data_IF_997394273903
#
_entry.id   IF_997394273903
#
_cell.length_a   1.000
_cell.length_b   1.000
_cell.length_c   1.000
_cell.angle_alpha   90.00
_cell.angle_beta   90.00
_cell.angle_gamma   90.00
#
_symmetry.space_group_name_H-M   'P 1'
#
loop_
_entity.id
_entity.type
_entity.pdbx_description
1 polymer ?
#
# COMPACT_ATOMS: atom_id res chain seq x y z
N UNK A 1 -9.85 -42.69 14.90
CA UNK A 1 -9.79 -42.14 13.52
C UNK A 1 -10.05 -40.36 13.23
N UNK A 2 -8.09 -39.77 13.56
CA UNK A 2 -8.40 -38.26 12.71
C UNK A 2 -7.87 -38.70 11.28
N UNK A 3 -9.07 -37.79 10.77
CA UNK A 3 -9.47 -37.13 9.27
C UNK A 3 -8.04 -36.60 8.69
N UNK A 4 -7.54 -37.73 7.75
CA UNK A 4 -6.81 -37.12 7.00
C UNK A 4 -7.21 -36.39 5.53
N UNK A 5 -7.96 -35.19 5.97
CA UNK A 5 -9.03 -34.83 5.36
C UNK A 5 -9.02 -33.12 5.00
N UNK A 6 -7.73 -32.52 5.62
CA UNK A 6 -7.28 -30.65 5.24
C UNK A 6 -6.02 -30.59 4.20
N UNK A 7 -5.29 -31.24 4.20
CA UNK A 7 -4.09 -31.25 3.02
C UNK A 7 -4.31 -31.06 1.62
N UNK A 8 -4.92 -31.60 1.56
CA UNK A 8 -5.76 -31.41 -0.47
C UNK A 8 -6.71 -30.45 -0.58
N UNK A 9 -7.35 -30.33 -0.35
CA UNK A 9 -8.53 -29.47 -0.23
C UNK A 9 -7.69 -27.75 0.27
N UNK A 10 -6.71 -27.72 0.90
CA UNK A 10 -5.46 -26.65 1.35
C UNK A 10 -5.02 -26.32 0.22
N UNK A 11 -4.43 -27.30 -0.07
CA UNK A 11 -3.04 -27.52 -1.59
C UNK A 11 -3.97 -26.93 -2.85
N UNK A 12 -5.53 -27.20 -2.79
CA UNK A 12 -6.60 -26.73 -4.41
C UNK A 12 -6.57 -25.39 -3.90
N UNK A 13 -7.27 -24.76 -2.34
CA UNK A 13 -7.06 -23.38 -2.31
C UNK A 13 -6.10 -22.80 -2.71
N UNK A 14 -4.91 -23.48 -2.16
CA UNK A 14 -3.45 -22.27 -2.08
C UNK A 14 -3.28 -21.88 -3.97
N UNK A 15 -3.16 -23.05 -4.97
CA UNK A 15 -2.99 -23.08 -6.21
C UNK A 15 -3.99 -22.24 -6.65
N UNK A 16 -5.48 -22.52 -6.29
CA UNK A 16 -6.24 -21.32 -7.06
C UNK A 16 -6.02 -19.53 -6.56
N UNK A 17 -5.08 -19.41 -5.02
CA UNK A 17 -4.54 -18.21 -4.76
C UNK A 17 -3.23 -17.78 -5.76
N UNK A 18 -2.73 -18.41 -6.53
CA UNK A 18 -2.01 -18.36 -7.53
C UNK A 18 -2.04 -17.91 -8.40
N UNK A 19 -1.56 -16.49 -8.89
CA UNK A 19 -2.12 -15.92 -10.19
C UNK A 19 -1.96 -17.07 -11.04
N UNK A 20 -2.24 -17.61 -12.08
CA UNK A 20 -2.69 -18.16 -13.06
C UNK A 20 -2.85 -17.31 -13.95
N UNK A 21 -1.74 -17.61 -15.09
CA UNK A 21 -1.00 -16.52 -15.99
C UNK A 21 -2.31 -15.59 -17.18
N UNK A 22 -1.97 -14.62 -16.57
CA UNK A 22 -2.44 -13.29 -17.97
C UNK A 22 -4.05 -14.05 -18.25
N UNK A 23 -4.64 -13.69 -17.42
CA UNK A 23 -6.15 -12.99 -17.51
C UNK A 23 -5.91 -11.67 -17.66
N UNK A 24 -5.69 -10.79 -18.68
CA UNK A 24 -5.14 -9.01 -18.16
C UNK A 24 -6.64 -8.36 -17.62
N UNK A 25 -6.67 -8.60 -16.19
CA UNK A 25 -7.87 -7.48 -15.44
C UNK A 25 -7.40 -6.19 -16.55
N UNK A 26 -8.59 -5.54 -16.70
CA UNK A 26 -8.05 -3.61 -17.07
C UNK A 26 -7.64 -3.38 -15.82
N UNK A 27 -6.45 -3.36 -15.72
CA UNK A 27 -6.22 -1.83 -14.73
C UNK A 27 -6.79 -0.87 -15.13
N UNK A 28 -7.78 -0.25 -14.02
CA UNK A 28 -8.07 0.84 -13.96
C UNK A 28 -7.04 1.50 -13.74
N UNK A 29 -6.93 1.81 -15.27
CA UNK A 29 -5.51 3.40 -15.43
C UNK A 29 -6.62 4.10 -14.64
N UNK A 30 -6.31 4.71 -13.39
CA UNK A 30 -6.46 5.72 -12.77
C UNK A 30 -5.96 6.83 -13.72
N UNK A 31 -7.06 7.53 -14.39
CA UNK A 31 -6.76 8.63 -15.60
C UNK A 31 -5.18 9.37 -14.58
N UNK A 32 -4.43 9.36 -15.12
CA UNK A 32 -3.61 10.17 -15.14
C UNK A 32 -4.07 11.83 -15.03
N UNK A 33 -4.41 12.16 -14.15
CA UNK A 33 -4.65 13.54 -13.98
C UNK A 33 -3.79 14.54 -13.94
N UNK A 34 -2.72 14.71 -15.06
CA UNK A 34 -1.65 16.11 -15.10
C UNK A 34 -2.39 16.85 -14.66
N UNK A 35 -2.05 17.16 -13.76
CA UNK A 35 -2.57 18.59 -12.78
C UNK A 35 -1.33 19.76 -13.57
N UNK A 36 -1.57 19.77 -14.69
CA UNK A 36 -1.46 21.15 -15.46
C UNK A 36 -2.14 21.97 -15.61
N UNK A 37 -2.65 22.42 -14.16
CA UNK A 37 -3.21 23.61 -13.87
C UNK A 37 -2.22 24.24 -12.46
N UNK A 38 -2.34 25.53 -12.29
CA UNK A 38 -1.89 25.97 -11.13
C UNK A 38 -2.59 26.20 -10.03
N UNK A 39 -2.22 25.35 -8.38
CA UNK A 39 -3.60 25.22 -7.68
C UNK A 39 -4.16 25.69 -7.37
N UNK A 40 -5.21 24.97 -7.56
CA UNK A 40 -6.80 26.00 -7.52
C UNK A 40 -6.52 26.82 -5.91
N UNK A 41 -5.73 26.55 -5.84
CA UNK A 41 -5.73 27.47 -4.29
C UNK A 41 -5.04 28.92 -4.30
N UNK A 42 -4.24 28.33 -5.83
CA UNK A 42 -3.40 29.96 -5.98
C UNK A 42 -4.59 31.05 -6.55
N UNK A 43 -5.37 30.30 -7.78
CA UNK A 43 -6.31 31.05 -8.49
C UNK A 43 -7.42 31.99 -6.92
N UNK A 44 -7.59 31.18 -5.56
CA UNK A 44 -8.08 32.03 -4.78
C UNK A 44 -7.32 32.95 -4.00
N UNK A 45 -6.08 32.60 -3.79
CA UNK A 45 -5.72 34.06 -3.08
C UNK A 45 -5.01 34.96 -4.49
N UNK A 46 -4.59 34.75 -5.73
CA UNK A 46 -5.16 35.66 -6.52
C UNK A 46 -5.87 36.62 -6.71
N UNK A 47 -6.85 35.94 -6.49
CA UNK A 47 -8.48 36.85 -6.79
C UNK A 47 -8.76 37.55 -5.45
N UNK A 48 -8.37 37.00 -4.65
CA UNK A 48 -8.27 37.17 -3.14
C UNK A 48 -7.44 38.74 -3.25
N UNK A 49 -5.93 38.36 -3.46
CA UNK A 49 -5.31 39.74 -3.74
C UNK A 49 -5.97 41.22 -4.39
N UNK A 50 -6.17 40.65 -5.72
CA UNK A 50 -6.77 41.35 -6.53
C UNK A 50 -8.34 42.34 -6.32
N UNK A 51 -9.04 41.70 -5.67
CA UNK A 51 -10.36 42.66 -4.76
C UNK A 51 -9.47 43.21 -3.66
N UNK A 52 -8.81 43.08 -2.89
CA UNK A 52 -8.22 43.56 -1.51
C UNK A 52 -7.24 44.94 -2.43
N UNK A 53 -6.93 44.96 -3.45
CA UNK A 53 -5.87 45.76 -3.97
C UNK A 53 -6.70 46.79 -4.83
N UNK A 54 -8.01 46.01 -5.19
CA UNK A 54 -8.61 46.90 -6.06
C UNK A 54 -9.71 47.90 -4.78
N UNK A 55 -9.92 47.19 -3.42
CA UNK A 55 -10.70 48.49 -3.05
C UNK A 55 -9.75 49.15 -2.16
N UNK A 56 -8.23 48.31 -2.00
CA UNK A 56 -7.33 49.63 -1.12
C UNK A 56 -7.06 51.18 -2.43
N UNK A 57 -6.50 50.49 -3.75
CA UNK A 57 -6.82 51.98 -4.78
C UNK A 57 -7.91 52.80 -4.59
N UNK A 58 -9.45 52.10 -4.53
CA UNK A 58 -10.25 53.12 -4.46
C UNK A 58 -10.66 53.68 -3.23
N UNK A 59 -9.90 53.09 -1.89
CA UNK A 59 -10.07 53.67 -0.62
C UNK A 59 -8.67 55.01 -1.07
N UNK A 60 -7.91 54.86 -1.67
CA UNK A 60 -6.97 55.88 -1.67
C UNK A 60 -7.15 57.08 -3.00
N UNK A 61 -8.25 56.64 -3.98
CA UNK A 61 -8.62 57.83 -4.90
C UNK A 61 -9.55 58.45 -4.15
N UNK A 62 -10.42 57.82 -3.19
CA UNK A 62 -11.65 58.48 -2.62
C UNK A 62 -11.04 59.03 -1.39
N UNK A 63 -10.16 60.02 -1.42
CA UNK A 63 -9.30 60.89 -0.25
C UNK A 63 -10.46 60.65 1.19
N UNK A 64 -10.90 59.64 1.89
CA UNK A 64 -11.76 59.40 3.13
C UNK A 64 -11.15 58.57 4.05
N UNK A 65 -11.03 59.30 4.97
CA UNK A 65 -10.45 58.09 6.25
C UNK A 65 -11.90 57.96 7.02
N UNK A 66 -12.71 57.14 6.04
CA UNK A 66 -13.63 56.53 7.14
C UNK A 66 -13.47 55.71 7.42
N UNK A 67 -12.89 55.55 8.90
CA UNK A 67 -12.83 54.26 9.57
C UNK A 67 -14.10 53.29 9.32
N UNK A 68 -14.96 53.82 9.81
CA UNK A 68 -16.37 52.76 9.63
C UNK A 68 -16.26 52.07 8.49
N UNK A 69 -16.19 52.46 7.35
CA UNK A 69 -15.63 51.66 6.03
C UNK A 69 -15.05 51.01 5.63
N UNK A 70 -13.78 51.03 6.29
CA UNK A 70 -13.06 50.34 6.51
C UNK A 70 -13.02 49.24 7.19
N UNK A 71 -13.52 49.41 8.29
CA UNK A 71 -14.12 48.26 9.35
C UNK A 71 -14.91 46.92 8.38
N UNK A 72 -16.05 47.41 7.65
CA UNK A 72 -16.78 47.12 6.67
C UNK A 72 -16.40 45.76 5.68
N UNK A 73 -15.56 46.86 5.16
CA UNK A 73 -14.41 46.51 4.21
C UNK A 73 -13.19 44.79 4.64
N UNK A 74 -13.20 45.00 5.99
CA UNK A 74 -12.25 43.92 7.15
C UNK A 74 -13.24 42.88 7.59
N UNK A 75 -14.24 43.30 7.84
CA UNK A 75 -15.44 41.86 8.09
C UNK A 75 -15.39 41.32 6.84
N UNK A 76 -16.06 41.51 5.94
CA UNK A 76 -16.34 41.38 4.58
C UNK A 76 -15.11 40.25 4.03
N UNK A 77 -14.37 40.67 3.91
CA UNK A 77 -12.78 39.63 3.69
C UNK A 77 -12.59 38.78 4.48
N UNK A 78 -12.85 39.48 6.37
CA UNK A 78 -12.54 38.05 6.88
C UNK A 78 -13.65 36.99 6.84
N UNK A 79 -15.21 37.37 6.14
CA UNK A 79 -15.88 36.09 6.42
C UNK A 79 -15.58 35.59 5.22
N UNK A 80 -14.62 36.15 4.19
CA UNK A 80 -14.54 35.21 2.73
C UNK A 80 -13.71 33.80 3.22
N UNK A 81 -11.97 34.62 3.99
CA UNK A 81 -11.06 33.55 4.54
C UNK A 81 -11.58 32.80 4.82
N UNK A 82 -12.66 32.79 6.07
CA UNK A 82 -12.84 31.30 6.70
C UNK A 82 -13.82 30.33 5.83
N UNK A 83 -13.91 30.41 4.73
CA UNK A 83 -15.47 29.52 3.79
C UNK A 83 -14.11 28.57 3.63
N UNK A 84 -12.76 28.65 2.86
CA UNK A 84 -12.46 28.19 2.10
C UNK A 84 -11.35 27.23 3.11
N UNK A 85 -10.56 27.87 4.19
CA UNK A 85 -10.27 27.49 5.70
C UNK A 85 -11.14 26.40 6.17
N UNK A 86 -12.42 26.15 5.87
CA UNK A 86 -13.28 25.66 6.82
C UNK A 86 -14.07 23.91 6.17
N UNK A 87 -13.65 23.92 4.83
CA UNK A 87 -13.76 23.02 4.08
C UNK A 87 -12.66 22.00 3.82
N UNK A 88 -11.00 22.49 3.51
CA UNK A 88 -10.39 21.73 3.53
C UNK A 88 -9.65 20.84 4.57
N UNK A 89 -10.34 21.21 5.89
CA UNK A 89 -9.90 20.43 6.93
C UNK A 89 -10.97 19.25 7.29
N UNK A 90 -12.02 19.31 6.16
CA UNK A 90 -13.00 17.90 6.73
C UNK A 90 -13.23 17.62 5.38
N UNK A 91 -12.25 17.45 4.83
CA UNK A 91 -12.13 16.50 3.07
C UNK A 91 -11.13 15.75 2.94
N UNK A 92 -9.75 15.76 4.23
CA UNK A 92 -8.80 14.95 4.18
C UNK A 92 -9.59 13.75 4.87
N UNK A 93 -9.93 12.54 4.47
CA UNK A 93 -10.07 11.32 4.58
C UNK A 93 -8.93 11.14 5.87
N UNK A 94 -8.90 10.84 7.22
CA UNK A 94 -8.21 10.50 8.01
C UNK A 94 -8.42 8.95 8.13
N UNK A 95 -7.77 7.95 6.97
CA UNK A 95 -8.10 6.74 6.91
C UNK A 95 -6.87 6.17 8.17
N UNK A 96 -7.83 6.20 9.65
CA UNK A 96 -7.41 5.17 10.44
C UNK A 96 -8.02 3.99 10.37
N UNK A 97 -7.20 2.79 9.37
CA UNK A 97 -7.21 1.71 9.01
C UNK A 97 -6.92 1.06 10.55
N UNK A 98 -8.11 0.82 11.04
CA UNK A 98 -7.79 -0.56 12.15
C UNK A 98 -7.92 -2.14 11.59
N UNK A 99 -6.81 -2.29 11.24
CA UNK A 99 -6.32 -3.59 10.57
C UNK A 99 -6.89 -4.48 11.36
N UNK A 100 -7.59 -5.57 11.38
CA UNK A 100 -8.09 -6.35 11.91
C UNK A 100 -7.77 -7.85 11.92
N UNK A 101 -6.11 -7.38 10.69
CA UNK A 101 -5.07 -8.72 10.32
C UNK A 101 -3.61 -8.45 10.67
N UNK A 102 -3.97 -7.02 11.36
CA UNK A 102 -2.26 -7.12 12.19
C UNK A 102 -1.77 -8.86 13.00
N UNK A 103 -2.31 -10.14 13.28
CA UNK A 103 -1.85 -11.06 13.39
C UNK A 103 -1.90 -12.03 12.46
N UNK A 104 -2.12 -11.99 11.43
CA UNK A 104 -2.20 -12.32 10.35
C UNK A 104 -0.76 -12.32 9.33
N UNK A 105 -0.36 -10.71 9.77
CA UNK A 105 0.96 -10.62 9.10
C UNK A 105 1.97 -11.34 9.18
N UNK A 106 2.97 -12.03 8.80
CA UNK A 106 4.11 -12.60 9.34
C UNK A 106 5.06 -11.80 9.40
N UNK A 107 5.60 -11.75 10.55
CA UNK A 107 6.76 -11.45 11.24
C UNK A 107 7.96 -11.86 11.44
N UNK A 108 8.98 -11.49 11.50
CA UNK A 108 10.50 -12.18 11.94
C UNK A 108 10.51 -12.92 10.72
N UNK A 109 10.31 -12.06 9.29
CA UNK A 109 10.98 -13.49 8.56
C UNK A 109 12.08 -13.20 8.16
N UNK A 110 12.95 -14.34 7.94
CA UNK A 110 14.24 -14.73 7.79
C UNK A 110 14.57 -15.47 6.33
N UNK A 111 15.66 -15.54 5.95
CA UNK A 111 15.86 -16.33 5.13
C UNK A 111 17.46 -16.66 5.32
N UNK A 112 17.20 -18.46 5.88
CA UNK A 112 18.98 -18.96 6.50
C UNK A 112 19.12 -19.99 5.59
N UNK A 113 20.58 -20.47 5.57
CA UNK A 113 20.85 -21.53 5.10
C UNK A 113 20.84 -21.78 3.39
N UNK A 114 21.26 -20.56 3.30
CA UNK A 114 21.55 -20.40 2.00
C UNK A 114 22.73 -21.22 1.18
N UNK A 115 22.19 -22.52 0.38
CA UNK A 115 22.89 -23.15 -0.41
C UNK A 115 23.08 -23.00 -2.09
N UNK A 116 23.88 -23.81 -2.44
CA UNK A 116 23.83 -23.84 -3.67
C UNK A 116 22.57 -24.64 -4.77
N UNK A 117 21.87 -24.88 -4.01
CA UNK A 117 20.84 -25.59 -4.21
C UNK A 117 19.45 -25.38 -3.81
N UNK A 118 19.65 -24.43 -2.77
CA UNK A 118 18.37 -23.93 -1.92
C UNK A 118 18.39 -23.25 -0.88
N UNK A 119 17.60 -22.64 0.00
CA UNK A 119 17.76 -22.15 1.51
C UNK A 119 16.28 -22.17 2.18
N UNK A 120 16.33 -21.86 3.06
CA UNK A 120 15.21 -22.18 4.31
C UNK A 120 14.84 -20.83 4.58
N UNK A 121 13.09 -20.58 4.87
CA UNK A 121 12.83 -19.36 4.86
C UNK A 121 11.73 -19.57 6.31
N UNK A 122 12.09 -18.91 6.84
CA UNK A 122 11.10 -18.75 8.58
C UNK A 122 10.79 -17.52 8.64
N UNK A 123 9.19 -17.84 9.45
CA UNK A 123 8.90 -16.36 9.64
C UNK A 123 7.88 -17.03 10.90
N UNK A 124 7.29 -16.11 11.80
CA UNK A 124 6.08 -16.29 13.11
C UNK A 124 4.61 -15.46 12.19
N UNK A 125 3.24 -16.38 12.93
CA UNK A 125 2.31 -15.62 12.83
C UNK A 125 1.52 -15.70 14.06
N UNK A 126 0.73 -14.53 13.99
CA UNK A 126 -0.11 -14.56 15.39
C UNK A 126 -1.13 -15.62 16.04
N UNK A 127 -1.50 -15.99 14.51
CA UNK A 127 -2.27 -17.15 14.81
C UNK A 127 -1.57 -18.34 14.07
N UNK A 128 -2.21 -19.53 14.19
CA UNK A 128 -2.31 -21.20 13.82
C UNK A 128 -3.05 -20.88 12.20
N UNK A 129 -1.46 -20.93 11.40
CA UNK A 129 -1.61 -21.11 10.15
C UNK A 129 -1.05 -21.56 8.99
N UNK A 130 -1.40 -22.78 8.03
CA UNK A 130 -0.53 -23.53 7.43
C UNK A 130 0.92 -22.69 6.51
N UNK A 131 2.57 -22.95 6.48
CA UNK A 131 3.38 -22.14 5.90
C UNK A 131 3.39 -22.16 4.71
N UNK A 132 3.36 -21.41 3.87
CA UNK A 132 3.12 -21.76 2.51
C UNK A 132 4.54 -20.78 2.02
N UNK A 133 5.30 -21.26 0.87
CA UNK A 133 5.59 -20.15 0.06
C UNK A 133 5.58 -20.28 -1.12
N UNK A 134 5.74 -19.44 -2.38
CA UNK A 134 5.60 -19.13 -3.87
C UNK A 134 7.06 -18.69 -4.47
N UNK A 135 7.23 -19.18 -5.39
CA UNK A 135 8.90 -18.81 -6.27
C UNK A 135 8.75 -18.98 -7.14
N UNK A 136 9.86 -18.02 -8.26
CA UNK A 136 9.68 -17.41 -9.55
C UNK A 136 11.29 -16.84 -9.70
N UNK A 137 11.52 -16.61 -10.65
CA UNK A 137 12.88 -16.37 -11.04
C UNK A 137 12.71 -15.00 -11.72
N UNK A 138 11.97 -14.25 -12.07
CA UNK A 138 11.41 -13.63 -13.03
C UNK A 138 11.23 -11.89 -12.10
N UNK A 139 10.22 -12.29 -10.71
CA UNK A 139 10.07 -11.27 -10.07
C UNK A 139 8.52 -11.19 -10.18
N UNK A 140 7.67 -11.54 -11.29
CA UNK A 140 6.46 -11.44 -11.84
C UNK A 140 5.54 -12.79 -11.79
N UNK A 141 5.96 -13.95 -11.78
CA UNK A 141 5.11 -14.99 -11.96
C UNK A 141 5.76 -15.83 -10.63
N UNK A 142 5.20 -16.75 -10.13
CA UNK A 142 5.42 -17.85 -9.28
C UNK A 142 5.28 -19.16 -9.52
N UNK A 143 5.73 -19.83 -10.71
CA UNK A 143 5.34 -21.11 -10.91
C UNK A 143 5.49 -22.06 -10.07
N UNK A 144 6.07 -21.97 -8.73
CA UNK A 144 6.63 -23.04 -8.07
C UNK A 144 6.04 -22.81 -6.79
N UNK A 145 4.85 -23.97 -6.16
CA UNK A 145 4.59 -23.46 -4.65
C UNK A 145 4.88 -24.41 -3.72
N UNK A 146 5.60 -24.44 -2.60
CA UNK A 146 5.64 -25.00 -1.73
C UNK A 146 5.43 -25.17 0.01
N UNK A 147 4.76 -26.15 0.00
CA UNK A 147 3.91 -26.19 1.81
C UNK A 147 4.91 -26.72 2.65
N UNK A 148 4.47 -26.44 3.87
CA UNK A 148 5.17 -27.19 4.98
C UNK A 148 5.08 -28.41 5.45
N UNK A 149 6.03 -28.62 5.65
CA UNK A 149 6.05 -30.40 6.02
C UNK A 149 4.89 -30.77 6.80
N UNK A 150 4.35 -31.70 6.63
CA UNK A 150 2.82 -31.96 7.64
C UNK A 150 1.85 -31.12 7.18
N UNK A 151 1.56 -29.68 7.02
CA UNK A 151 0.11 -29.16 6.53
C UNK A 151 -0.45 -29.15 7.42
N UNK A 152 0.49 -28.95 8.65
CA UNK A 152 0.20 -28.39 10.15
C UNK A 152 -0.26 -27.03 10.58
N UNK A 153 -1.45 -26.76 11.02
CA UNK A 153 -1.21 -25.23 11.29
C UNK A 153 -0.33 -24.62 12.89
N UNK A 154 0.24 -23.95 12.31
CA UNK A 154 1.73 -23.34 13.78
C UNK A 154 1.54 -22.03 13.41
N UNK A 155 2.11 -21.35 14.45
CA UNK A 155 2.42 -20.06 14.41
C UNK A 155 3.98 -19.40 14.59
N UNK A 156 4.86 -20.87 14.18
CA UNK A 156 6.10 -20.49 13.99
C UNK A 156 6.78 -21.39 12.52
N UNK A 157 6.84 -20.99 11.40
CA UNK A 157 6.97 -21.70 10.56
C UNK A 157 8.32 -21.71 9.87
N UNK A 158 8.87 -23.06 9.24
CA UNK A 158 9.99 -22.80 8.50
C UNK A 158 9.94 -23.99 7.28
N UNK A 159 10.52 -24.01 5.95
CA UNK A 159 10.65 -23.89 4.94
C UNK A 159 12.00 -24.31 4.13
N UNK A 160 12.46 -24.93 3.96
CA UNK A 160 13.15 -25.52 3.30
C UNK A 160 12.93 -25.82 1.68
N UNK A 161 13.49 -24.74 0.82
CA UNK A 161 13.00 -25.03 -0.68
C UNK A 161 14.61 -25.62 -1.59
N UNK A 162 14.45 -26.75 -1.95
CA UNK A 162 15.53 -27.30 -2.77
C UNK A 162 15.24 -27.59 -4.46
N UNK A 163 16.26 -28.17 -4.96
CA UNK A 163 16.37 -28.03 -6.68
C UNK A 163 16.34 -26.78 -7.23
N UNK A 164 17.21 -26.08 -6.61
CA UNK A 164 17.26 -24.77 -7.05
C UNK A 164 18.83 -25.08 -7.93
N UNK A 165 18.50 -23.90 -8.81
CA UNK A 165 20.05 -23.05 -9.66
C UNK A 165 20.79 -22.88 -8.90
N UNK A 166 22.34 -23.39 -8.61
CA UNK A 166 23.21 -22.57 -8.53
C UNK A 166 23.60 -21.05 -8.68
N UNK A 167 23.71 -19.92 -8.34
CA UNK A 167 24.39 -18.78 -8.65
C UNK A 167 22.89 -18.01 -9.27
N UNK A 168 21.78 -18.31 -9.00
CA UNK A 168 20.60 -17.97 -9.70
C UNK A 168 19.95 -16.90 -8.39
N UNK A 169 18.78 -15.82 -8.85
CA UNK A 169 17.96 -14.88 -8.54
C UNK A 169 16.41 -15.55 -7.75
N UNK A 170 16.05 -15.80 -6.99
CA UNK A 170 14.85 -16.49 -6.58
C UNK A 170 14.05 -15.08 -5.95
N UNK A 171 12.66 -15.13 -6.80
CA UNK A 171 12.00 -14.30 -5.74
C UNK A 171 10.92 -14.92 -5.05
N UNK A 172 9.95 -14.48 -4.07
CA UNK A 172 9.57 -15.57 -3.65
C UNK A 172 8.45 -14.75 -2.21
N UNK A 173 7.20 -15.03 -2.14
CA UNK A 173 6.42 -14.81 -1.50
C UNK A 173 5.67 -15.68 -0.19
N UNK A 174 5.29 -15.21 0.90
CA UNK A 174 4.62 -16.14 1.92
C UNK A 174 3.57 -15.90 2.06
N UNK A 175 2.30 -17.40 2.19
CA UNK A 175 1.32 -17.06 2.07
C UNK A 175 0.97 -16.79 3.76
N UNK A 176 0.08 -16.32 3.84
CA UNK A 176 -0.04 -15.97 5.23
C UNK A 176 -1.81 -16.27 5.11
N UNK A 177 -2.49 -16.91 5.45
CA UNK A 177 -4.05 -17.59 5.50
C UNK A 177 -4.85 -17.59 4.13
N UNK A 178 -5.01 -16.05 3.18
CA UNK A 178 -5.85 -15.64 1.92
C UNK A 178 -4.90 -15.13 1.29
N UNK A 179 -3.93 -14.39 1.93
CA UNK A 179 -3.29 -13.11 1.08
C UNK A 179 -1.32 -13.70 1.36
N UNK A 180 -0.94 -13.19 0.26
CA UNK A 180 0.59 -13.38 -0.14
C UNK A 180 1.18 -11.93 0.12
N UNK A 181 2.17 -12.30 0.89
CA UNK A 181 3.14 -11.55 1.90
C UNK A 181 4.27 -11.33 0.85
N UNK A 182 4.54 -9.43 0.69
CA UNK A 182 5.87 -9.30 0.07
C UNK A 182 6.25 -8.07 0.88
N UNK A 183 7.36 -7.33 0.35
CA UNK A 183 8.16 -6.23 0.75
C UNK A 183 7.84 -4.81 0.05
N UNK A 184 6.02 -4.51 0.48
CA UNK A 184 5.22 -3.59 -0.08
C UNK A 184 5.14 -3.04 -1.29
N UNK A 185 4.65 -4.68 -2.20
CA UNK A 185 4.43 -4.67 -3.47
C UNK A 185 5.84 -5.14 -4.26
N UNK A 186 6.79 -4.82 -3.66
CA UNK A 186 8.14 -6.02 -4.03
C UNK A 186 8.24 -7.75 -3.38
N UNK A 187 8.43 -8.50 -4.47
CA UNK A 187 8.92 -9.77 -3.65
C UNK A 187 10.02 -10.00 -2.96
N UNK A 188 10.00 -10.74 -2.36
CA UNK A 188 11.35 -10.93 -1.55
C UNK A 188 11.97 -11.86 -2.29
N UNK A 189 13.51 -11.44 -2.21
CA UNK A 189 14.61 -11.97 -3.02
C UNK A 189 15.46 -12.62 -2.58
N UNK A 190 16.28 -13.77 -3.11
CA UNK A 190 17.46 -14.48 -2.29
C UNK A 190 18.13 -15.14 -3.83
N UNK A 191 19.37 -15.29 -3.31
CA UNK A 191 20.47 -15.51 -4.67
C UNK A 191 21.03 -16.55 -3.68
N UNK A 192 20.73 -17.76 -4.65
CA UNK A 192 21.55 -19.08 -4.00
C UNK A 192 23.44 -18.81 -4.55
N UNK A 193 23.62 -19.74 -3.88
CA UNK A 193 24.98 -20.19 -4.04
C UNK A 193 25.83 -20.05 -5.40
N UNK A 194 27.00 -20.19 -6.01
CA UNK A 194 27.59 -20.58 -7.11
C UNK A 194 27.97 -21.87 -6.94
#
# INVERSE_FOLDING_TARGET
MAGIGGIGEYYLAVQALTPAEKTSVPVMTEPAVKSSGLPFGMWSLIVFVTVLFLGMVTLMATKTRNLKRLLMVLTAALITAVVPLGLDLTLKPTSVTIRAGAELVPKNLVVDEVTQTGFTVRWETGVPVIGTVRLGTDGQTFPRTHVEAGGAKTTVHKLTLTQLRPGETYYFEVLSHTTWYNDGGQPLRVETLP
#
